data_IF_180031752018
#
_entry.id   IF_180031752018
#
_cell.length_a   1.000
_cell.length_b   1.000
_cell.length_c   1.000
_cell.angle_alpha   90.00
_cell.angle_beta   90.00
_cell.angle_gamma   90.00
#
_symmetry.space_group_name_H-M   'P 1'
#
loop_
_entity.id
_entity.type
_entity.pdbx_description
1 polymer ?
#
# COMPACT_ATOMS: atom_id res chain seq x y z
N UNK A 1 -8.28 -7.86 -7.50
CA UNK A 1 -9.08 -7.75 -8.27
C UNK A 1 -9.93 -8.22 -8.50
N UNK A 2 -11.05 -9.15 -8.03
CA UNK A 2 -12.04 -10.78 -8.78
C UNK A 2 -12.68 -10.15 -10.15
N UNK A 3 -13.10 -9.08 -9.99
CA UNK A 3 -13.41 -8.51 -11.37
C UNK A 3 -12.87 -7.52 -12.36
N UNK A 4 -11.73 -7.72 -12.53
CA UNK A 4 -10.69 -7.04 -13.17
C UNK A 4 -11.13 -6.94 -14.77
N UNK A 5 -11.51 -6.05 -15.85
CA UNK A 5 -12.14 -6.21 -16.60
C UNK A 5 -13.50 -6.32 -17.31
N UNK A 6 -14.53 -6.42 -16.33
CA UNK A 6 -15.79 -6.20 -16.02
C UNK A 6 -15.90 -4.92 -15.35
N UNK A 7 -15.50 -4.94 -14.09
CA UNK A 7 -16.26 -3.66 -13.39
C UNK A 7 -14.48 -3.34 -12.82
N UNK A 8 -14.38 -1.69 -12.17
CA UNK A 8 -13.51 -1.55 -11.40
C UNK A 8 -13.26 -1.83 -9.87
N UNK A 9 -14.32 -2.14 -9.60
CA UNK A 9 -14.52 -2.14 -8.01
C UNK A 9 -13.74 -2.76 -7.62
N UNK A 10 -13.61 -2.44 -5.99
CA UNK A 10 -12.44 -3.56 -5.24
C UNK A 10 -13.15 -3.85 -4.27
N UNK A 11 -13.30 -4.99 -3.63
CA UNK A 11 -13.98 -6.09 -3.13
C UNK A 11 -12.94 -6.69 -2.08
N UNK A 12 -13.95 -6.66 -0.71
CA UNK A 12 -13.24 -7.21 0.93
C UNK A 12 -13.69 -8.13 0.58
N UNK A 13 -13.14 -9.67 1.25
CA UNK A 13 -13.48 -10.22 1.73
C UNK A 13 -13.47 -10.86 3.36
N UNK A 14 -14.78 -11.09 4.05
CA UNK A 14 -14.55 -11.36 5.24
C UNK A 14 -14.65 -12.96 5.87
N UNK A 15 -13.96 -13.18 6.75
CA UNK A 15 -13.95 -15.10 7.23
C UNK A 15 -14.23 -14.38 8.73
N UNK A 16 -15.30 -15.47 9.13
CA UNK A 16 -15.83 -14.97 10.35
C UNK A 16 -15.57 -16.55 10.72
N UNK A 17 -15.24 -16.91 11.53
CA UNK A 17 -15.59 -18.42 12.79
C UNK A 17 -17.12 -17.86 13.55
N UNK A 18 -17.82 -18.87 13.16
CA UNK A 18 -18.96 -19.45 13.80
C UNK A 18 -19.34 -19.83 15.03
N UNK A 19 -19.87 -19.47 15.99
CA UNK A 19 -19.98 -19.94 17.32
C UNK A 19 -19.34 -19.61 18.64
N UNK A 20 -18.91 -18.64 18.25
CA UNK A 20 -17.76 -17.61 19.30
C UNK A 20 -17.90 -15.94 18.86
N UNK A 21 -18.44 -15.45 19.71
CA UNK A 21 -18.34 -13.84 19.95
C UNK A 21 -17.17 -13.31 20.17
N UNK A 22 -17.13 -12.31 19.39
CA UNK A 22 -15.87 -11.62 18.77
C UNK A 22 -15.79 -10.72 20.41
N UNK A 23 -14.42 -10.48 20.56
CA UNK A 23 -13.70 -9.52 21.86
C UNK A 23 -13.17 -8.88 21.46
N UNK A 24 -12.88 -7.21 22.05
CA UNK A 24 -12.68 -6.09 21.55
C UNK A 24 -10.89 -6.49 21.73
N UNK A 25 -10.47 -7.37 22.84
CA UNK A 25 -9.21 -7.94 22.86
C UNK A 25 -8.84 -9.16 21.51
N UNK A 26 -9.71 -9.32 21.21
CA UNK A 26 -9.51 -10.79 19.81
C UNK A 26 -8.99 -9.94 18.77
N UNK A 27 -7.57 -10.46 18.24
CA UNK A 27 -6.69 -10.31 17.43
C UNK A 27 -7.60 -10.40 15.94
N UNK A 28 -7.76 -9.31 15.02
CA UNK A 28 -8.42 -9.61 13.55
C UNK A 28 -6.76 -9.63 12.48
N UNK A 29 -7.40 -10.44 11.27
CA UNK A 29 -6.11 -9.99 10.41
C UNK A 29 -6.49 -9.61 9.86
N UNK A 30 -5.57 -8.16 8.73
CA UNK A 30 -6.48 -7.64 7.90
C UNK A 30 -4.81 -7.84 6.80
N UNK A 31 -5.92 -7.81 5.60
CA UNK A 31 -4.66 -8.54 4.67
C UNK A 31 -4.76 -7.61 3.41
N UNK A 32 -3.66 -7.02 2.83
CA UNK A 32 -3.88 -6.03 1.60
C UNK A 32 -3.49 -6.80 0.15
N UNK A 33 -4.42 -7.60 -0.48
CA UNK A 33 -3.85 -8.50 -1.29
C UNK A 33 -4.36 -7.80 -2.84
N UNK A 34 -4.25 -6.50 -3.05
CA UNK A 34 -4.47 -5.73 -3.84
C UNK A 34 -3.40 -5.69 -5.40
N UNK A 35 -1.90 -6.14 -5.08
CA UNK A 35 -1.05 -6.92 -5.80
C UNK A 35 -0.89 -8.47 -4.90
N UNK A 36 -1.98 -9.42 -6.18
CA UNK A 36 -1.62 -10.81 -5.92
C UNK A 36 -0.59 -11.72 -6.71
N UNK A 37 0.40 -10.63 -7.42
CA UNK A 37 1.13 -11.11 -8.34
C UNK A 37 1.30 -11.44 -9.57
N UNK A 38 -0.44 -11.51 -9.93
CA UNK A 38 -0.56 -11.32 -11.45
C UNK A 38 -0.82 -10.14 -11.94
N UNK A 39 -0.30 -10.16 -13.79
CA UNK A 39 -0.07 -9.14 -14.42
C UNK A 39 -1.88 -9.46 -15.18
N UNK A 40 -2.44 -8.78 -15.58
CA UNK A 40 -3.96 -8.77 -16.60
C UNK A 40 -3.57 -8.21 -17.43
N UNK A 41 -3.83 -8.54 -18.78
CA UNK A 41 -4.10 -7.98 -20.11
C UNK A 41 -5.26 -8.13 -20.61
N UNK A 42 -5.97 -6.82 -20.89
CA UNK A 42 -7.12 -6.63 -21.77
C UNK A 42 -6.68 -7.32 -23.21
N UNK A 43 -7.33 -8.12 -23.20
CA UNK A 43 -7.75 -8.36 -25.11
C UNK A 43 -8.88 -7.70 -25.13
N UNK A 44 -9.07 -7.34 -26.12
CA UNK A 44 -11.16 -6.94 -26.97
C UNK A 44 -11.99 -7.72 -26.93
N UNK A 45 -10.99 -9.03 -26.81
CA UNK A 45 -12.26 -10.08 -27.18
C UNK A 45 -11.75 -10.95 -25.22
N UNK A 46 -12.77 -10.60 -24.41
CA UNK A 46 -13.53 -11.25 -23.76
C UNK A 46 -12.31 -12.36 -22.72
N UNK A 47 -11.21 -12.97 -22.92
CA UNK A 47 -10.32 -13.54 -22.16
C UNK A 47 -9.26 -12.53 -21.59
N UNK A 48 -9.11 -11.87 -20.21
CA UNK A 48 -7.96 -12.12 -19.58
C UNK A 48 -6.97 -13.07 -19.21
N UNK A 49 -5.65 -12.42 -20.14
CA UNK A 49 -4.63 -13.45 -19.98
C UNK A 49 -3.94 -12.41 -18.29
N UNK A 50 -4.41 -13.92 -17.33
CA UNK A 50 -2.62 -14.23 -16.32
C UNK A 50 -1.58 -14.10 -16.74
N UNK A 51 -0.86 -13.45 -16.34
CA UNK A 51 0.28 -13.90 -16.44
C UNK A 51 0.69 -13.74 -15.11
N UNK A 52 1.73 -14.67 -14.06
CA UNK A 52 2.53 -15.33 -12.94
C UNK A 52 3.52 -14.24 -13.14
N UNK A 53 4.00 -12.51 -12.50
CA UNK A 53 4.78 -11.75 -12.43
C UNK A 53 5.88 -11.56 -11.28
N UNK A 54 5.34 -11.98 -10.37
CA UNK A 54 5.68 -11.85 -8.89
C UNK A 54 5.33 -12.88 -7.96
N UNK A 55 5.62 -14.23 -8.63
CA UNK A 55 5.25 -15.21 -7.58
C UNK A 55 3.48 -15.67 -7.05
N UNK A 56 2.97 -15.37 -8.13
CA UNK A 56 1.36 -15.32 -7.31
C UNK A 56 0.75 -16.41 -6.85
N UNK A 57 1.89 -17.68 -7.08
CA UNK A 57 1.38 -18.93 -6.67
C UNK A 57 1.63 -19.04 -4.95
N UNK A 58 3.10 -18.07 -4.82
CA UNK A 58 3.48 -18.25 -3.35
C UNK A 58 2.64 -17.14 -2.53
N UNK A 59 2.47 -16.37 -3.19
CA UNK A 59 1.64 -15.49 -2.48
C UNK A 59 0.06 -15.87 -1.68
N UNK A 60 -0.92 -16.32 -2.43
CA UNK A 60 -0.98 -17.34 -2.65
C UNK A 60 -1.56 -18.17 -1.56
N UNK A 61 -0.37 -18.87 -1.42
CA UNK A 61 0.13 -19.94 -0.57
C UNK A 61 0.04 -19.08 0.96
N UNK A 62 1.14 -18.46 0.72
CA UNK A 62 1.34 -17.26 1.53
C UNK A 62 -0.29 -16.74 2.60
N UNK A 63 -0.68 -16.12 2.01
CA UNK A 63 -2.24 -15.84 2.45
C UNK A 63 -2.90 -16.98 3.52
N UNK A 64 -2.68 -18.20 2.85
CA UNK A 64 -3.50 -19.11 3.98
C UNK A 64 -2.77 -19.54 4.92
N UNK A 65 -1.26 -19.65 4.61
CA UNK A 65 -0.92 -19.70 5.92
C UNK A 65 -0.47 -18.73 6.67
N UNK A 66 -0.87 -17.00 6.49
CA UNK A 66 -1.04 -16.24 7.24
C UNK A 66 -2.56 -15.93 8.10
N UNK A 67 -3.67 -16.70 7.16
CA UNK A 67 -4.97 -16.61 7.94
C UNK A 67 -4.72 -17.74 9.28
N UNK A 68 -4.12 -18.89 8.56
CA UNK A 68 -4.01 -20.09 9.85
C UNK A 68 -3.33 -19.68 11.11
N UNK A 69 -1.91 -19.53 10.67
CA UNK A 69 -0.79 -19.21 11.67
C UNK A 69 -0.13 -18.07 11.99
N UNK A 70 -0.90 -17.15 11.53
CA UNK A 70 -0.39 -15.53 11.53
C UNK A 70 0.87 -15.07 11.25
N UNK A 71 1.53 -14.03 11.95
CA UNK A 71 3.00 -13.13 11.30
C UNK A 71 4.12 -14.22 11.45
N UNK A 72 3.81 -14.88 11.96
CA UNK A 72 4.65 -15.57 11.93
C UNK A 72 5.38 -16.53 10.58
N UNK A 73 4.43 -16.26 9.73
CA UNK A 73 4.55 -16.96 7.94
C UNK A 73 4.60 -16.22 7.33
N UNK A 74 4.55 -14.70 7.12
CA UNK A 74 5.00 -13.54 7.28
C UNK A 74 6.67 -13.76 5.94
N UNK A 75 6.41 -13.84 4.92
CA UNK A 75 7.84 -13.88 4.37
C UNK A 75 7.90 -13.43 2.43
N UNK A 76 6.81 -13.71 1.79
CA UNK A 76 6.83 -12.31 0.84
C UNK A 76 5.66 -11.54 0.51
N UNK A 77 5.17 -11.63 1.02
CA UNK A 77 4.25 -10.44 1.45
C UNK A 77 5.04 -9.21 2.52
N UNK A 78 4.66 -7.94 2.48
CA UNK A 78 5.06 -6.82 3.32
C UNK A 78 4.75 -6.58 4.69
N UNK A 79 4.88 -6.13 5.54
CA UNK A 79 4.87 -5.67 6.63
C UNK A 79 3.22 -4.50 6.33
N UNK A 80 3.34 -4.15 5.35
CA UNK A 80 2.21 -2.69 4.55
C UNK A 80 0.97 -3.67 4.14
N UNK A 81 1.33 -5.14 3.82
CA UNK A 81 0.17 -5.68 3.29
C UNK A 81 -0.08 -6.82 4.35
N UNK A 82 0.71 -6.84 5.20
CA UNK A 82 -0.93 -7.95 6.32
C UNK A 82 0.16 -7.18 7.79
N UNK A 83 -1.21 -6.99 8.18
CA UNK A 83 -1.59 -6.15 9.66
C UNK A 83 -2.34 -7.09 10.59
N UNK A 84 -1.85 -7.13 11.81
CA UNK A 84 -2.66 -7.43 12.83
C UNK A 84 -3.32 -6.42 13.84
N UNK A 85 -4.42 -6.48 14.07
CA UNK A 85 -5.54 -5.13 14.41
C UNK A 85 -6.61 -5.67 15.47
N UNK A 86 -7.26 -4.49 15.97
CA UNK A 86 -8.17 -4.94 16.57
C UNK A 86 -9.32 -4.32 15.71
N UNK A 87 -10.80 -4.80 16.10
CA UNK A 87 -12.15 -3.89 15.89
C UNK A 87 -13.04 -3.85 17.31
N UNK A 88 -14.10 -2.31 16.92
CA UNK A 88 -14.86 -2.72 17.58
C UNK A 88 -16.16 -3.64 17.70
N UNK A 89 -16.62 -4.47 18.11
CA UNK A 89 -17.77 -4.75 17.56
C UNK A 89 -19.22 -4.40 17.83
N UNK A 90 -19.33 -3.28 18.61
CA UNK A 90 -19.89 -2.66 19.04
C UNK A 90 -20.79 -1.13 18.14
N UNK A 91 -19.48 -0.31 17.81
CA UNK A 91 -19.50 0.34 17.06
C UNK A 91 -19.76 0.75 15.28
N UNK A 92 -19.01 -0.79 15.14
CA UNK A 92 -19.20 -1.66 13.56
C UNK A 92 -17.82 -0.71 12.58
N UNK A 93 -17.06 0.51 13.56
CA UNK A 93 -15.53 1.33 13.21
C UNK A 93 -14.86 0.11 12.88
N UNK A 94 -13.80 0.54 12.18
CA UNK A 94 -12.45 -0.11 11.67
C UNK A 94 -12.18 -1.46 11.70
N UNK A 95 -13.29 -1.82 10.56
CA UNK A 95 -13.51 -3.54 10.09
C UNK A 95 -12.74 -3.03 8.89
N UNK A 96 -12.57 -2.43 8.23
CA UNK A 96 -11.40 -1.90 7.23
C UNK A 96 -10.11 -1.36 7.48
N UNK A 97 -8.99 -1.92 7.75
CA UNK A 97 -7.58 -0.89 8.75
C UNK A 97 -6.95 -1.61 7.42
N UNK A 98 -6.27 -0.83 7.28
CA UNK A 98 -4.23 -0.84 6.45
C UNK A 98 -3.63 -0.62 8.06
N UNK A 99 -2.07 -1.11 7.53
CA UNK A 99 -1.33 -0.93 8.78
C UNK A 99 -0.81 0.57 8.60
N UNK A 100 -0.46 0.77 10.02
CA UNK A 100 0.29 2.37 10.26
C UNK A 100 1.13 2.45 9.13
N UNK A 101 0.46 3.84 8.83
CA UNK A 101 2.15 4.34 8.13
C UNK A 101 3.19 5.21 9.19
N UNK A 102 4.19 4.76 8.86
CA UNK A 102 5.08 4.79 10.05
C UNK A 102 5.23 6.54 9.40
N UNK A 103 5.11 7.62 10.09
CA UNK A 103 5.14 8.99 8.98
C UNK A 103 6.46 9.78 10.08
N UNK A 104 6.99 9.03 10.65
CA UNK A 104 8.19 10.00 11.70
C UNK A 104 9.44 10.04 10.28
N UNK A 105 9.79 10.97 9.53
CA UNK A 105 10.73 11.46 8.62
C UNK A 105 11.71 10.59 9.16
N UNK A 106 12.53 9.65 7.93
CA UNK A 106 14.33 8.79 8.36
C UNK A 106 14.92 10.34 7.87
N UNK A 107 16.39 10.17 8.40
CA UNK A 107 17.33 10.81 7.84
C UNK A 107 17.97 11.08 6.27
N UNK A 108 17.04 9.72 5.58
CA UNK A 108 17.46 9.98 4.23
C UNK A 108 16.24 11.26 3.96
N UNK A 109 15.05 11.15 4.41
CA UNK A 109 13.98 12.06 4.08
C UNK A 109 14.28 13.94 4.84
N UNK A 110 15.09 13.82 5.80
CA UNK A 110 15.70 14.84 6.13
C UNK A 110 16.94 15.47 4.73
N UNK A 111 17.72 14.65 4.52
CA UNK A 111 19.14 14.83 4.34
C UNK A 111 18.26 15.34 2.85
N UNK A 112 17.62 14.64 1.98
CA UNK A 112 16.48 15.09 0.62
C UNK A 112 15.94 16.56 1.07
N UNK A 113 15.48 16.57 2.00
CA UNK A 113 14.56 17.93 2.29
C UNK A 113 15.71 19.43 2.04
N UNK A 114 16.79 18.97 2.64
CA UNK A 114 17.23 19.51 2.84
C UNK A 114 18.27 20.19 1.43
N UNK A 115 18.35 19.28 0.59
CA UNK A 115 19.18 19.29 -0.35
C UNK A 115 18.17 19.94 -1.14
N UNK A 116 16.74 19.43 -1.60
CA UNK A 116 15.64 20.07 -2.43
C UNK A 116 15.81 21.71 -1.89
N UNK A 117 15.79 22.20 -0.71
CA UNK A 117 15.68 23.41 -0.20
C UNK A 117 17.11 24.15 -0.78
N UNK A 118 18.48 23.67 -0.97
CA UNK A 118 19.44 24.20 -1.00
C UNK A 118 19.29 24.38 -2.97
N UNK A 119 19.16 23.70 -3.36
CA UNK A 119 18.74 23.43 -4.77
C UNK A 119 18.02 24.83 -5.29
N UNK A 120 16.69 24.64 -4.35
CA UNK A 120 15.92 26.19 -4.67
C UNK A 120 16.20 26.79 -4.59
N UNK A 121 16.98 27.45 -3.10
CA UNK A 121 17.78 28.76 -2.96
C UNK A 121 18.96 28.80 -3.92
N UNK A 122 19.29 28.43 -4.34
CA UNK A 122 20.81 28.46 -5.69
C UNK A 122 20.05 29.02 -6.46
N UNK A 123 18.96 28.69 -7.07
CA UNK A 123 18.08 28.49 -8.16
C UNK A 123 17.47 29.81 -8.16
N UNK A 124 17.13 30.04 -6.94
CA UNK A 124 16.53 31.90 -6.79
C UNK A 124 17.38 33.00 -6.95
N UNK A 125 18.65 32.56 -6.21
CA UNK A 125 19.93 33.46 -6.08
C UNK A 125 20.09 33.74 -8.35
N UNK A 126 20.35 32.79 -8.50
CA UNK A 126 20.31 32.95 -9.94
C UNK A 126 19.52 33.27 -10.92
N UNK A 127 18.35 33.27 -10.54
CA UNK A 127 16.93 34.73 -10.93
C UNK A 127 17.42 35.72 -10.64
N UNK A 128 17.80 35.81 -9.74
CA UNK A 128 17.67 37.42 -9.28
C UNK A 128 18.29 38.03 -9.79
N UNK A 129 20.13 37.04 -10.22
CA UNK A 129 21.23 38.17 -10.15
C UNK A 129 20.66 37.59 -12.61
N UNK A 130 20.38 37.08 -12.78
CA UNK A 130 19.90 37.26 -14.08
C UNK A 130 18.71 38.59 -14.53
N UNK A 131 18.00 38.56 -13.50
CA UNK A 131 17.02 40.11 -13.70
C UNK A 131 18.19 41.75 -13.39
N UNK A 132 18.63 41.45 -12.22
CA UNK A 132 19.46 42.59 -12.64
C UNK A 132 20.37 42.68 -13.76
N UNK A 133 21.22 41.91 -14.05
CA UNK A 133 21.98 42.17 -15.43
C UNK A 133 21.22 42.25 -16.47
N UNK A 134 19.79 41.84 -16.87
CA UNK A 134 18.87 42.17 -17.36
C UNK A 134 18.76 43.85 -17.05
N UNK A 135 18.56 44.52 -16.40
CA UNK A 135 18.06 46.02 -15.96
C UNK A 135 19.47 46.44 -15.62
N UNK A 136 20.39 46.25 -16.32
CA UNK A 136 21.74 47.21 -16.16
C UNK A 136 22.11 46.87 -17.66
N UNK A 137 21.87 46.12 -18.11
CA UNK A 137 22.16 46.25 -19.91
C UNK A 137 20.66 47.06 -20.61
N UNK A 138 20.42 47.75 -20.25
CA UNK A 138 19.45 49.04 -20.89
C UNK A 138 19.84 49.98 -21.15
#
# INVERSE_FOLDING_TARGET
DLFVGKSSVQTNIYVFRVGEAHQKDDVVKFIDFSNDGYTRTNRKKASSNLRDTDRAKERYQEIVDLVRFGKGKLNILTEKEYYEGYIDPESGADWNQSAPIDTKPTLDDFKKTVSDYLAWEVSNILKNQNTEDERLGK
#
